data_IF_809787880704
#
_entry.id   IF_809787880704
#
_cell.length_a   1.000
_cell.length_b   1.000
_cell.length_c   1.000
_cell.angle_alpha   90.00
_cell.angle_beta   90.00
_cell.angle_gamma   90.00
#
_symmetry.space_group_name_H-M   'P 1'
#
loop_
_entity.id
_entity.type
_entity.pdbx_description
1 polymer ?
#
# COMPACT_ATOMS: atom_id res chain seq x y z
N UNK A 1 32.20 61.08 8.25
CA UNK A 1 31.04 60.76 7.48
C UNK A 1 31.13 59.15 7.82
N UNK A 2 29.95 58.16 8.28
CA UNK A 2 30.03 56.89 7.91
C UNK A 2 29.15 56.64 6.92
N UNK A 3 29.57 55.54 6.01
CA UNK A 3 29.34 55.43 4.58
C UNK A 3 28.28 54.26 5.40
N UNK A 4 26.83 53.72 5.49
CA UNK A 4 26.24 52.60 5.32
C UNK A 4 25.20 52.19 4.07
N UNK A 5 26.64 51.21 3.56
CA UNK A 5 25.77 50.90 2.51
C UNK A 5 25.22 49.24 2.99
N UNK A 6 23.76 49.35 2.33
CA UNK A 6 22.90 48.26 2.42
C UNK A 6 22.81 47.57 1.06
N UNK A 7 23.40 46.26 1.46
CA UNK A 7 23.53 45.12 0.64
C UNK A 7 22.09 44.59 0.48
N UNK A 8 20.90 44.44 -0.43
CA UNK A 8 19.93 43.65 0.09
C UNK A 8 20.78 42.04 -0.38
N UNK A 9 20.55 41.20 0.78
CA UNK A 9 20.82 39.88 0.33
C UNK A 9 19.39 39.15 -0.02
N UNK A 10 19.54 38.64 -1.07
CA UNK A 10 18.05 37.65 -2.03
C UNK A 10 18.42 36.39 -2.07
N UNK A 11 17.83 35.26 -1.28
CA UNK A 11 18.00 33.73 -1.31
C UNK A 11 17.02 33.52 -2.33
N UNK A 12 17.65 32.73 -3.39
CA UNK A 12 16.77 32.94 -4.50
C UNK A 12 16.57 30.77 -4.97
N UNK A 13 17.17 30.01 -3.57
CA UNK A 13 17.75 28.55 -3.84
C UNK A 13 16.07 28.45 -3.57
N UNK A 14 15.49 27.55 -3.91
CA UNK A 14 14.41 26.37 -3.55
C UNK A 14 14.74 25.10 -2.66
N UNK A 15 13.60 24.55 -1.63
CA UNK A 15 14.09 23.44 -1.42
C UNK A 15 13.38 22.64 -2.48
N UNK A 16 14.70 21.50 -2.24
CA UNK A 16 13.65 20.50 -3.46
C UNK A 16 13.52 18.62 -2.27
N UNK A 17 12.88 17.90 -3.52
CA UNK A 17 12.42 16.77 -3.12
C UNK A 17 11.37 17.01 -1.45
N UNK A 18 10.68 17.97 -1.18
CA UNK A 18 9.83 18.16 -0.18
C UNK A 18 8.73 17.32 -0.37
N UNK A 19 8.40 16.20 0.86
CA UNK A 19 7.22 15.52 0.88
C UNK A 19 6.58 15.38 2.37
N UNK A 20 5.42 14.60 2.45
CA UNK A 20 4.76 14.76 3.40
C UNK A 20 4.29 13.07 3.83
N UNK A 21 4.45 12.68 4.69
CA UNK A 21 3.76 11.67 5.63
C UNK A 21 3.20 11.50 6.74
N UNK A 22 2.48 10.30 6.82
CA UNK A 22 2.07 10.03 8.38
C UNK A 22 2.83 9.07 8.85
N UNK A 23 3.34 9.72 10.73
CA UNK A 23 3.88 8.43 11.37
C UNK A 23 3.76 8.45 12.86
N UNK A 24 3.06 7.74 13.37
CA UNK A 24 3.15 8.13 14.88
C UNK A 24 2.13 8.75 14.83
N UNK A 25 0.83 8.81 14.28
CA UNK A 25 -0.68 9.91 14.66
C UNK A 25 0.24 11.38 14.15
N UNK A 26 1.02 11.21 13.38
CA UNK A 26 1.82 12.71 13.04
C UNK A 26 1.83 13.17 11.73
N UNK A 27 1.85 14.59 11.10
CA UNK A 27 2.89 14.54 9.78
C UNK A 27 3.95 14.96 9.78
N UNK A 28 4.68 14.24 9.21
CA UNK A 28 6.01 14.46 8.44
C UNK A 28 6.40 14.71 7.36
N UNK A 29 7.16 15.77 7.64
CA UNK A 29 7.83 16.62 6.06
C UNK A 29 8.87 16.01 6.36
N UNK A 30 9.71 16.32 5.24
CA UNK A 30 10.95 16.05 4.56
C UNK A 30 11.66 16.42 3.46
N UNK A 31 12.33 17.27 3.39
CA UNK A 31 13.13 17.43 2.17
C UNK A 31 14.68 17.68 2.27
N UNK A 32 14.98 17.70 0.79
CA UNK A 32 16.34 17.67 0.49
C UNK A 32 16.96 18.95 1.07
N UNK A 33 18.47 18.46 1.89
CA UNK A 33 19.24 19.53 2.64
C UNK A 33 20.06 20.87 1.61
N UNK A 34 20.04 21.51 1.68
CA UNK A 34 20.43 22.71 1.14
C UNK A 34 21.51 23.20 1.98
N UNK A 35 22.38 23.03 0.76
CA UNK A 35 24.03 23.34 1.39
C UNK A 35 24.61 24.44 1.86
N UNK A 36 24.06 25.99 1.52
CA UNK A 36 24.04 27.04 1.72
C UNK A 36 22.96 27.67 2.59
N UNK A 37 21.91 26.84 3.71
CA UNK A 37 20.96 26.92 3.82
C UNK A 37 21.14 26.84 5.54
N UNK A 38 21.08 28.37 6.29
CA UNK A 38 21.45 27.96 7.91
C UNK A 38 20.16 27.10 8.52
N UNK A 39 19.31 27.04 7.77
CA UNK A 39 17.94 26.47 8.18
C UNK A 39 17.06 26.51 7.53
N UNK A 40 15.48 26.69 7.99
CA UNK A 40 14.26 26.62 7.43
C UNK A 40 13.21 27.08 8.03
N UNK A 41 12.60 27.82 7.83
CA UNK A 41 11.10 28.43 8.26
C UNK A 41 10.05 27.22 7.46
N UNK A 42 9.00 26.57 8.18
CA UNK A 42 7.89 25.80 7.77
C UNK A 42 6.56 26.34 7.95
N UNK A 43 6.02 26.73 6.90
CA UNK A 43 4.61 27.51 7.46
C UNK A 43 3.24 26.32 6.39
N UNK A 44 2.59 26.83 7.00
CA UNK A 44 0.83 26.51 7.19
C UNK A 44 -0.28 27.39 6.36
N UNK A 45 -0.77 26.93 5.13
CA UNK A 45 -1.47 27.63 4.59
C UNK A 45 -2.71 27.88 5.56
N UNK A 46 -3.21 29.20 5.99
CA UNK A 46 -4.32 29.72 6.48
C UNK A 46 -5.08 30.11 5.79
N UNK A 47 -6.49 29.53 5.07
CA UNK A 47 -7.16 30.82 3.86
C UNK A 47 -6.23 31.01 2.56
N UNK A 48 -5.95 32.25 2.01
CA UNK A 48 -5.06 32.73 1.63
C UNK A 48 -3.58 33.15 2.04
N UNK A 49 -3.17 33.06 3.10
CA UNK A 49 -2.07 33.15 3.80
C UNK A 49 -1.21 32.22 4.22
N UNK A 50 0.03 32.40 4.50
CA UNK A 50 1.05 31.45 5.07
C UNK A 50 1.24 31.84 6.45
N UNK A 51 1.34 30.50 7.74
CA UNK A 51 1.70 31.11 8.99
C UNK A 51 2.90 29.99 9.55
N UNK A 52 3.86 30.69 9.91
CA UNK A 52 4.73 30.34 10.10
C UNK A 52 4.67 29.45 11.37
N UNK A 53 5.22 27.93 11.72
CA UNK A 53 4.58 26.95 12.32
C UNK A 53 6.51 26.90 13.13
N UNK A 54 7.41 26.70 12.67
CA UNK A 54 8.28 26.74 13.18
C UNK A 54 10.21 27.28 11.92
N UNK A 55 10.89 27.66 12.87
CA UNK A 55 12.13 27.41 12.48
C UNK A 55 12.97 26.44 12.54
N UNK A 56 13.77 25.92 11.62
CA UNK A 56 14.48 24.45 12.01
C UNK A 56 15.93 24.41 11.26
N UNK A 57 16.85 23.69 11.88
CA UNK A 57 17.80 23.19 11.14
C UNK A 57 18.08 21.90 10.46
N UNK A 58 17.26 21.19 10.67
CA UNK A 58 16.93 20.12 9.98
C UNK A 58 16.17 19.54 8.19
N UNK A 59 16.34 19.07 8.14
CA UNK A 59 15.61 18.97 6.62
C UNK A 59 14.07 17.92 7.06
N UNK A 60 14.07 17.86 7.97
CA UNK A 60 13.01 17.29 8.80
C UNK A 60 11.71 18.53 9.22
N UNK A 61 10.72 18.28 9.42
CA UNK A 61 9.51 18.93 10.72
C UNK A 61 7.95 17.62 10.90
N UNK A 62 7.89 17.79 12.09
CA UNK A 62 6.78 16.93 12.39
C UNK A 62 5.77 17.86 13.35
N UNK A 63 4.60 17.73 12.66
CA UNK A 63 3.28 18.57 13.22
C UNK A 63 2.48 17.39 13.54
N UNK A 64 1.82 17.77 14.06
CA UNK A 64 0.58 17.50 14.79
C UNK A 64 -0.98 18.05 14.63
N UNK A 65 -1.56 17.52 13.66
CA UNK A 65 -2.60 18.13 13.02
C UNK A 65 -4.26 17.20 13.79
N UNK A 66 -4.83 17.89 14.18
CA UNK A 66 -6.68 17.52 14.46
C UNK A 66 -6.83 16.81 12.86
N UNK A 67 -7.21 15.66 13.53
CA UNK A 67 -7.84 14.73 12.35
C UNK A 67 -9.35 15.12 12.54
N UNK A 68 -9.79 15.32 11.08
CA UNK A 68 -11.34 16.35 10.09
C UNK A 68 -10.51 17.31 9.53
N UNK A 69 -9.43 17.99 9.24
CA UNK A 69 -9.07 18.64 8.49
C UNK A 69 -9.27 18.13 7.14
N UNK A 70 -9.84 18.74 6.29
CA UNK A 70 -9.75 18.52 4.39
C UNK A 70 -8.17 18.57 4.01
N UNK A 71 -8.18 19.34 2.61
CA UNK A 71 -6.73 19.46 2.49
C UNK A 71 -5.72 20.79 3.24
N UNK A 72 -4.41 20.33 3.71
CA UNK A 72 -3.28 21.04 4.15
C UNK A 72 -2.43 21.24 3.39
N UNK A 73 -2.09 22.65 2.87
CA UNK A 73 -0.78 23.19 2.26
C UNK A 73 0.31 23.40 2.90
N UNK A 74 1.47 22.85 3.05
CA UNK A 74 2.50 23.32 4.02
C UNK A 74 3.64 23.85 2.85
N UNK A 75 4.54 25.15 3.03
CA UNK A 75 5.37 25.61 2.68
C UNK A 75 6.98 25.80 3.39
N UNK A 76 7.75 25.57 3.04
CA UNK A 76 9.29 25.24 3.38
C UNK A 76 10.22 25.97 2.27
N UNK A 77 10.38 27.18 3.15
CA UNK A 77 11.67 28.54 2.70
C UNK A 77 13.10 28.35 3.79
N UNK A 78 14.37 27.96 2.77
CA UNK A 78 15.26 28.22 3.10
C UNK A 78 15.57 29.73 3.68
N UNK A 79 16.63 29.65 4.70
CA UNK A 79 16.53 30.92 5.38
C UNK A 79 18.82 30.96 5.95
N UNK A 80 18.77 31.70 5.34
CA UNK A 80 20.47 32.33 6.32
C UNK A 80 20.52 32.90 6.98
N UNK A 81 21.72 32.73 7.73
CA UNK A 81 21.56 34.10 8.86
C UNK A 81 22.68 34.84 9.08
N UNK A 82 22.84 35.74 9.15
CA UNK A 82 23.47 36.64 8.84
C UNK A 82 24.20 37.78 10.08
N UNK A 83 24.60 37.89 10.86
CA UNK A 83 24.82 38.52 11.72
C UNK A 83 23.40 38.72 12.91
N UNK A 84 23.15 37.25 13.36
CA UNK A 84 22.17 37.15 14.07
C UNK A 84 20.93 36.98 13.66
N UNK A 85 20.89 37.53 12.56
CA UNK A 85 19.45 37.90 11.55
C UNK A 85 19.00 36.86 10.86
N UNK A 86 17.64 36.23 10.47
CA UNK A 86 17.65 35.28 9.26
C UNK A 86 16.62 36.20 8.56
N UNK A 87 17.51 35.87 7.23
CA UNK A 87 16.92 36.50 5.66
C UNK A 87 16.28 34.80 4.89
N UNK A 88 15.32 34.79 5.00
CA UNK A 88 14.35 34.32 4.43
C UNK A 88 14.14 34.46 3.22
N UNK A 89 14.33 33.20 2.05
CA UNK A 89 14.03 33.18 0.64
C UNK A 89 12.55 33.72 0.48
N UNK A 90 12.48 34.57 -0.52
CA UNK A 90 11.31 35.13 -1.15
C UNK A 90 10.45 33.91 -1.72
N UNK A 91 11.04 33.13 -1.90
CA UNK A 91 10.42 31.67 -2.58
C UNK A 91 10.06 30.68 -1.57
N UNK A 92 9.62 29.37 -1.91
CA UNK A 92 9.41 28.09 -0.84
C UNK A 92 8.63 26.91 -1.71
N UNK A 93 9.18 25.96 -1.17
CA UNK A 93 8.35 25.04 -1.95
C UNK A 93 7.36 24.36 -1.21
N UNK A 94 6.42 24.19 -2.35
CA UNK A 94 4.91 23.89 -1.43
C UNK A 94 4.69 22.08 -1.56
N UNK A 95 3.95 21.53 -0.31
CA UNK A 95 3.27 20.41 -0.05
C UNK A 95 2.08 20.28 0.05
N UNK A 96 1.01 19.80 -0.49
CA UNK A 96 -0.42 19.70 0.00
C UNK A 96 -1.13 17.79 0.06
N UNK A 97 -1.45 17.82 1.56
CA UNK A 97 -2.06 16.60 2.01
C UNK A 97 -3.58 16.85 2.22
N UNK A 98 -4.22 15.56 2.65
CA UNK A 98 -5.42 15.17 3.47
C UNK A 98 -4.95 14.88 4.42
N UNK A 99 -4.76 15.38 6.23
CA UNK A 99 -4.53 14.08 6.95
C UNK A 99 -5.08 13.43 7.06
N UNK A 100 -6.31 13.33 6.96
CA UNK A 100 -7.09 11.83 7.46
C UNK A 100 -6.54 10.74 6.33
N UNK A 101 -6.45 11.13 5.54
CA UNK A 101 -5.69 10.02 3.88
C UNK A 101 -4.72 9.40 4.54
N UNK A 102 -3.50 10.34 5.41
CA UNK A 102 -2.48 9.90 5.54
C UNK A 102 -2.38 9.07 7.14
N UNK A 103 -3.07 9.92 8.15
CA UNK A 103 -2.98 9.63 9.40
C UNK A 103 -3.98 8.06 9.59
N UNK A 104 -4.77 8.02 8.77
CA UNK A 104 -5.90 6.82 9.02
C UNK A 104 -5.66 6.01 7.51
N UNK A 105 -4.55 5.56 7.23
CA UNK A 105 -3.94 4.76 6.01
C UNK A 105 -4.81 3.43 6.02
N UNK A 106 -4.51 2.62 7.04
CA UNK A 106 -5.34 1.41 7.52
C UNK A 106 -6.70 1.11 6.87
N UNK A 107 -7.84 2.37 7.41
CA UNK A 107 -8.83 2.48 6.77
C UNK A 107 -9.43 2.81 5.57
N UNK A 108 -8.15 2.76 4.38
CA UNK A 108 -8.42 2.73 3.21
C UNK A 108 -7.84 1.68 2.67
N UNK A 109 -6.97 0.69 3.24
CA UNK A 109 -6.75 -0.56 2.29
C UNK A 109 -7.98 -1.57 2.71
N UNK A 110 -8.37 -2.02 1.27
CA UNK A 110 -9.30 -3.06 0.78
C UNK A 110 -9.17 -4.28 0.79
N UNK A 111 -9.64 -5.33 1.22
CA UNK A 111 -9.93 -6.31 0.99
C UNK A 111 -10.57 -6.57 -0.91
N UNK A 112 -10.08 -7.03 -1.84
CA UNK A 112 -10.81 -7.87 -2.63
C UNK A 112 -12.01 -8.69 -2.31
N UNK A 113 -12.96 -8.39 -3.13
CA UNK A 113 -14.12 -10.09 -2.41
C UNK A 113 -14.57 -10.02 -4.22
N UNK A 114 -15.45 -11.21 -4.07
CA UNK A 114 -15.96 -11.28 -5.06
C UNK A 114 -17.88 -11.31 -4.63
N UNK A 115 -18.03 -10.43 -5.92
CA UNK A 115 -19.30 -10.79 -5.79
C UNK A 115 -20.27 -11.90 -6.51
N UNK A 116 -20.72 -12.87 -5.39
CA UNK A 116 -21.49 -14.04 -5.67
C UNK A 116 -23.08 -13.50 -5.71
N UNK A 117 -24.16 -14.99 -6.28
CA UNK A 117 -25.46 -14.92 -5.99
C UNK A 117 -25.37 -16.20 -4.94
N UNK A 118 -26.57 -16.14 -4.14
CA UNK A 118 -26.87 -17.73 -3.59
C UNK A 118 -27.38 -18.48 -4.87
N UNK A 119 -27.40 -19.66 -4.60
CA UNK A 119 -27.45 -21.17 -5.46
C UNK A 119 -28.69 -21.79 -5.13
N UNK A 120 -29.42 -21.47 -3.60
CA UNK A 120 -29.88 -21.88 -3.08
C UNK A 120 -30.89 -20.90 -2.06
N UNK A 121 -31.92 -21.71 -1.25
CA UNK A 121 -31.91 -20.93 0.37
C UNK A 121 -31.29 -21.51 1.08
N UNK A 122 -30.26 -20.43 2.28
CA UNK A 122 -29.24 -20.59 2.70
C UNK A 122 -29.52 -20.12 4.01
N UNK A 123 -29.00 -20.72 5.43
CA UNK A 123 -28.77 -20.01 6.48
C UNK A 123 -27.51 -19.28 7.16
N UNK A 124 -27.65 -18.02 7.43
CA UNK A 124 -26.31 -17.33 7.86
C UNK A 124 -26.24 -17.08 9.34
N UNK A 125 -24.69 -17.53 9.30
CA UNK A 125 -24.44 -17.94 10.87
C UNK A 125 -23.54 -16.55 11.39
N UNK A 126 -22.94 -16.16 13.05
CA UNK A 126 -22.30 -15.41 13.23
C UNK A 126 -21.20 -15.34 13.28
N UNK A 127 -20.24 -16.75 13.19
CA UNK A 127 -19.10 -16.91 13.37
C UNK A 127 -19.08 -18.91 12.23
N UNK A 128 -17.33 -19.00 12.22
CA UNK A 128 -17.07 -20.44 11.75
C UNK A 128 -17.60 -21.36 12.24
N UNK A 129 -18.26 -21.73 13.52
CA UNK A 129 -18.66 -22.29 14.58
C UNK A 129 -19.78 -22.31 14.79
N UNK A 130 -20.78 -21.33 15.05
CA UNK A 130 -22.11 -20.83 15.71
C UNK A 130 -22.92 -21.97 15.11
N UNK A 131 -23.50 -22.78 15.42
CA UNK A 131 -25.17 -23.44 15.00
C UNK A 131 -26.06 -22.49 14.85
N UNK A 132 -26.31 -21.52 15.76
CA UNK A 132 -27.05 -20.30 15.33
C UNK A 132 -27.55 -19.94 14.24
N UNK A 133 -28.92 -20.04 13.73
CA UNK A 133 -29.22 -19.59 12.75
C UNK A 133 -29.66 -17.90 12.53
N UNK A 134 -28.88 -17.00 12.24
CA UNK A 134 -29.52 -15.75 12.70
C UNK A 134 -29.99 -14.75 11.53
N UNK A 135 -30.28 -15.69 10.38
CA UNK A 135 -30.90 -15.19 9.04
C UNK A 135 -30.89 -15.97 7.91
N UNK A 136 -31.98 -16.09 7.29
CA UNK A 136 -32.10 -17.16 5.73
C UNK A 136 -31.75 -15.88 4.74
N UNK A 137 -31.57 -16.60 3.48
CA UNK A 137 -31.05 -15.94 1.62
C UNK A 137 -32.17 -16.95 1.46
N UNK A 138 -33.17 -16.50 0.66
CA UNK A 138 -33.80 -16.67 -0.86
C UNK A 138 -32.45 -17.07 -1.84
N UNK A 139 -32.51 -17.92 -2.75
CA UNK A 139 -31.53 -18.41 -4.05
C UNK A 139 -31.80 -16.21 -4.33
N UNK A 140 -30.77 -16.53 -5.24
CA UNK A 140 -30.21 -15.51 -6.00
C UNK A 140 -30.29 -14.24 -5.43
N UNK A 141 -29.68 -13.97 -4.07
CA UNK A 141 -29.44 -12.97 -3.09
C UNK A 141 -28.23 -12.70 -3.97
N UNK A 142 -27.55 -11.31 -4.01
CA UNK A 142 -26.31 -10.84 -3.92
C UNK A 142 -25.61 -10.56 -2.82
N UNK A 143 -24.35 -10.84 -2.69
CA UNK A 143 -23.53 -11.20 -1.44
C UNK A 143 -22.01 -10.71 -2.11
N UNK A 144 -21.29 -10.43 -0.91
CA UNK A 144 -19.79 -10.73 -1.59
C UNK A 144 -18.96 -11.15 -0.63
N UNK A 145 -18.44 -11.96 -0.98
CA UNK A 145 -17.46 -13.21 -0.89
C UNK A 145 -16.33 -12.93 -0.41
N UNK A 146 -16.07 -13.09 0.99
CA UNK A 146 -14.37 -12.76 1.32
C UNK A 146 -13.80 -13.83 1.75
N UNK A 147 -14.08 -14.59 2.23
CA UNK A 147 -13.08 -15.37 2.90
C UNK A 147 -13.92 -17.40 2.63
N UNK A 148 -13.19 -18.41 3.02
CA UNK A 148 -13.51 -19.87 2.79
C UNK A 148 -12.60 -20.25 3.92
N UNK A 149 -13.49 -21.10 4.49
CA UNK A 149 -12.89 -22.22 5.55
C UNK A 149 -13.16 -23.40 5.50
N UNK A 150 -12.21 -24.64 4.44
CA UNK A 150 -12.83 -25.43 4.52
C UNK A 150 -12.56 -26.75 5.81
N UNK A 151 -12.16 -26.06 6.87
CA UNK A 151 -12.23 -27.30 8.07
C UNK A 151 -13.57 -26.92 8.54
N UNK A 152 -14.75 -25.66 8.45
CA UNK A 152 -15.66 -25.98 8.82
C UNK A 152 -16.68 -25.70 7.67
N UNK A 153 -16.34 -25.87 6.24
CA UNK A 153 -17.13 -26.10 5.73
C UNK A 153 -17.74 -24.80 4.64
N UNK A 154 -17.20 -23.25 5.87
CA UNK A 154 -18.03 -22.53 5.61
C UNK A 154 -17.50 -20.79 4.72
N UNK A 155 -18.74 -20.47 4.37
CA UNK A 155 -17.77 -19.45 3.63
C UNK A 155 -17.92 -17.88 4.52
N UNK A 156 -17.30 -16.71 4.30
CA UNK A 156 -17.38 -15.69 5.34
C UNK A 156 -18.02 -14.52 4.13
N UNK A 157 -18.77 -13.89 4.14
CA UNK A 157 -19.31 -13.04 3.45
C UNK A 157 -20.00 -12.03 3.59
N UNK A 158 -19.73 -10.81 3.29
CA UNK A 158 -20.25 -9.21 3.63
C UNK A 158 -21.94 -9.26 3.02
N UNK A 159 -22.58 -9.09 3.75
CA UNK A 159 -24.18 -8.27 3.16
C UNK A 159 -25.08 -7.50 4.42
N UNK A 160 -25.33 -6.27 3.63
CA UNK A 160 -26.01 -5.51 3.58
C UNK A 160 -24.59 -4.86 5.17
N UNK A 161 -23.74 -4.51 4.60
CA UNK A 161 -22.40 -3.65 5.89
C UNK A 161 -22.31 -4.89 6.73
N UNK A 162 -22.56 -6.01 7.17
CA UNK A 162 -22.59 -7.28 8.34
C UNK A 162 -22.32 -8.24 7.67
N UNK A 163 -20.88 -8.58 8.70
CA UNK A 163 -20.13 -10.66 8.03
C UNK A 163 -21.09 -11.00 8.52
N UNK A 164 -21.39 -12.11 7.85
CA UNK A 164 -21.95 -13.55 8.18
C UNK A 164 -21.23 -14.74 6.98
N UNK A 165 -21.49 -16.29 7.82
CA UNK A 165 -21.08 -17.27 7.18
C UNK A 165 -22.00 -17.83 7.01
N UNK A 166 -21.85 -18.81 5.74
CA UNK A 166 -22.74 -19.96 5.17
C UNK A 166 -22.33 -21.06 4.58
N UNK A 167 -23.20 -21.72 4.77
CA UNK A 167 -22.52 -23.30 3.77
C UNK A 167 -21.44 -22.89 2.69
N UNK A 168 -20.49 -23.57 2.17
CA UNK A 168 -19.67 -23.41 1.21
C UNK A 168 -20.13 -24.87 -0.08
N UNK A 169 -20.46 -23.78 -1.22
CA UNK A 169 -20.87 -24.33 -2.38
C UNK A 169 -22.28 -23.82 -2.58
N UNK A 170 -22.74 -22.84 -1.43
CA UNK A 170 -24.06 -21.90 -2.07
C UNK A 170 -24.12 -21.07 -2.63
N UNK A 171 -22.30 -20.59 -3.16
CA UNK A 171 -22.67 -19.41 -4.07
C UNK A 171 -22.20 -19.48 -5.21
N UNK A 172 -22.57 -19.11 -5.90
CA UNK A 172 -21.86 -18.89 -7.64
C UNK A 172 -21.35 -17.38 -7.69
N UNK A 173 -20.10 -16.92 -8.13
CA UNK A 173 -18.93 -16.01 -8.14
C UNK A 173 -19.45 -15.12 -9.77
N UNK A 174 -19.33 -14.38 -10.08
CA UNK A 174 -19.59 -13.54 -11.22
C UNK A 174 -18.73 -12.41 -11.65
N UNK A 175 -18.05 -11.54 -10.38
CA UNK A 175 -16.82 -10.33 -10.62
C UNK A 175 -16.33 -10.65 -9.40
N UNK A 176 -15.12 -9.63 -8.88
CA UNK A 176 -14.67 -8.71 -8.37
C UNK A 176 -14.83 -7.96 -8.42
N UNK A 177 -13.93 -6.91 -6.86
CA UNK A 177 -13.88 -5.81 -6.85
C UNK A 177 -12.65 -4.75 -6.61
N UNK A 178 -11.99 -5.55 -7.40
CA UNK A 178 -10.48 -5.01 -7.65
C UNK A 178 -10.26 -3.39 -8.54
N UNK A 179 -9.45 -3.03 -8.08
CA UNK A 179 -8.68 -1.86 -8.69
C UNK A 179 -7.71 -2.25 -9.29
N UNK A 180 -7.20 -0.66 -10.46
CA UNK A 180 -6.00 -0.25 -10.92
C UNK A 180 -5.22 0.69 -9.90
N UNK A 181 -5.84 1.50 -9.39
CA UNK A 181 -5.66 2.85 -8.13
C UNK A 181 -4.72 1.89 -7.05
N UNK A 182 -3.46 2.28 -6.95
CA UNK A 182 -2.23 1.93 -6.12
C UNK A 182 -2.65 2.45 -4.86
N UNK A 183 -2.29 1.67 -4.00
CA UNK A 183 -1.66 2.59 -2.70
C UNK A 183 -0.61 2.99 -2.84
N UNK A 184 -0.44 3.85 -2.26
CA UNK A 184 0.38 5.21 -1.56
C UNK A 184 1.26 4.17 -1.00
N UNK A 185 2.85 4.84 -0.94
CA UNK A 185 3.71 4.17 0.03
C UNK A 185 3.56 4.43 1.19
N UNK A 186 2.89 5.43 2.29
CA UNK A 186 2.71 5.36 3.51
C UNK A 186 1.40 5.00 3.75
N UNK A 187 0.82 4.20 3.15
CA UNK A 187 -0.31 3.36 3.40
C UNK A 187 0.39 2.08 3.42
N UNK A 188 1.20 1.23 2.47
CA UNK A 188 1.58 0.31 2.38
C UNK A 188 2.65 -0.22 3.55
N UNK A 189 3.03 1.25 4.19
CA UNK A 189 3.89 1.23 5.02
C UNK A 189 3.23 1.18 6.76
N UNK A 190 2.72 1.50 6.57
CA UNK A 190 1.42 1.69 7.83
C UNK A 190 0.43 0.40 7.81
N UNK A 191 0.13 0.01 6.60
CA UNK A 191 -0.56 -1.58 6.74
C UNK A 191 0.58 -2.74 7.26
N UNK A 192 1.96 -2.56 6.42
CA UNK A 192 2.56 -3.75 6.84
C UNK A 192 3.13 -3.76 8.16
N UNK A 193 3.39 -2.55 9.02
CA UNK A 193 3.85 -2.39 9.97
C UNK A 193 3.79 -3.00 11.02
N UNK A 194 2.80 -4.12 11.18
CA UNK A 194 2.21 -4.90 12.42
C UNK A 194 2.73 -6.12 12.37
N UNK A 195 2.94 -6.56 10.50
CA UNK A 195 3.59 -7.92 10.61
C UNK A 195 5.09 -7.92 10.56
N UNK A 196 5.70 -9.16 10.80
CA UNK A 196 6.84 -9.71 11.39
C UNK A 196 7.46 -10.62 10.03
N UNK A 197 8.31 -10.42 9.86
CA UNK A 197 9.15 -11.88 9.37
C UNK A 197 9.97 -12.63 9.55
N UNK A 198 10.57 -13.83 9.17
CA UNK A 198 11.57 -14.53 9.76
C UNK A 198 12.70 -14.24 9.42
N UNK A 199 13.09 -13.42 7.86
CA UNK A 199 14.06 -12.78 7.00
C UNK A 199 13.83 -11.05 7.63
N UNK A 200 14.37 -10.66 6.84
CA UNK A 200 14.80 -9.34 6.73
C UNK A 200 14.05 -8.80 5.56
N UNK A 201 12.84 -9.68 4.93
CA UNK A 201 12.01 -9.39 3.78
C UNK A 201 10.70 -9.75 4.31
N UNK A 202 9.83 -8.67 3.63
CA UNK A 202 8.22 -9.12 3.78
C UNK A 202 7.85 -8.64 2.41
N UNK A 203 6.58 -9.83 1.86
CA UNK A 203 6.05 -9.08 0.90
C UNK A 203 4.78 -9.33 0.74
N UNK A 204 4.14 -8.34 0.33
CA UNK A 204 3.12 -7.72 0.78
C UNK A 204 1.66 -8.17 -0.90
N UNK A 205 1.10 -8.69 -1.21
CA UNK A 205 -0.07 -9.18 -2.21
C UNK A 205 -1.29 -8.09 -1.66
N UNK A 206 -1.39 -6.95 -2.69
CA UNK A 206 -2.77 -6.41 -2.56
C UNK A 206 -3.69 -7.21 -3.62
N UNK A 207 -4.77 -7.69 -3.43
CA UNK A 207 -5.40 -8.52 -4.27
C UNK A 207 -6.65 -7.31 -4.94
N UNK A 208 -6.88 -6.70 -4.22
CA UNK A 208 -7.40 -5.17 -4.12
C UNK A 208 -6.68 -4.30 -5.39
N UNK A 209 -5.65 -3.87 -5.36
CA UNK A 209 -5.07 -3.30 -6.21
C UNK A 209 -4.03 -3.67 -6.86
N UNK A 210 -4.16 -5.75 -7.31
CA UNK A 210 -3.48 -5.99 -8.33
C UNK A 210 -1.92 -5.62 -7.79
N UNK A 211 -1.55 -6.10 -6.99
CA UNK A 211 -0.11 -5.22 -6.62
C UNK A 211 0.67 -5.87 -5.63
N UNK A 212 1.96 -6.75 -6.25
CA UNK A 212 2.85 -7.11 -4.93
C UNK A 212 4.02 -5.73 -4.60
N UNK A 213 4.35 -6.11 -3.15
CA UNK A 213 4.92 -4.63 -2.76
C UNK A 213 6.24 -5.48 -1.94
N UNK A 214 7.28 -5.28 -2.24
CA UNK A 214 8.57 -6.21 -1.20
C UNK A 214 9.02 -4.90 -0.44
N UNK A 215 9.53 -5.54 0.65
CA UNK A 215 9.90 -4.32 1.87
C UNK A 215 11.21 -5.05 2.61
N UNK A 216 11.56 -4.21 2.83
CA UNK A 216 13.20 -4.83 4.15
C UNK A 216 13.05 -4.14 4.90
N UNK A 217 13.55 -4.60 6.06
CA UNK A 217 13.80 -4.56 7.70
C UNK A 217 13.10 -5.38 8.70
N UNK A 218 12.04 -4.86 9.39
CA UNK A 218 11.93 -6.17 10.58
C UNK A 218 10.54 -4.94 10.94
N UNK A 219 9.99 -5.60 11.74
CA UNK A 219 8.31 -5.10 12.26
C UNK A 219 8.53 -3.95 13.16
N UNK A 220 7.50 -3.17 12.82
CA UNK A 220 7.61 -1.38 12.86
C UNK A 220 8.42 -0.73 12.31
N UNK A 221 9.50 -1.50 11.26
CA UNK A 221 10.40 -0.54 10.64
C UNK A 221 11.08 -1.10 9.21
N UNK A 222 9.86 -1.43 8.45
CA UNK A 222 10.11 -1.81 7.11
C UNK A 222 10.15 -0.53 6.52
N UNK A 223 10.66 -0.82 4.98
CA UNK A 223 11.44 0.38 4.47
C UNK A 223 10.58 -0.29 2.80
N UNK A 224 10.18 -0.08 2.45
CA UNK A 224 9.43 -0.22 0.81
C UNK A 224 10.92 -0.42 -0.39
N UNK A 225 10.96 -1.59 -0.72
CA UNK A 225 11.83 -1.69 -1.76
C UNK A 225 11.60 -1.85 -3.22
N UNK A 226 10.56 -2.17 -3.53
CA UNK A 226 9.56 -2.48 -4.86
C UNK A 226 8.33 -2.68 -5.09
N UNK A 227 7.16 -2.18 -5.66
CA UNK A 227 6.34 -2.43 -6.00
C UNK A 227 6.16 -2.69 -7.23
N UNK A 228 5.32 -3.63 -7.88
CA UNK A 228 4.83 -4.36 -9.22
C UNK A 228 3.50 -4.63 -9.52
N UNK A 229 3.25 -4.32 -10.79
CA UNK A 229 1.68 -5.03 -10.98
C UNK A 229 1.83 -6.24 -10.82
N UNK A 230 0.41 -7.17 -10.17
CA UNK A 230 0.30 -8.78 -10.79
C UNK A 230 -0.87 -8.71 -10.71
N UNK A 231 -1.33 -10.37 -11.84
CA UNK A 231 -2.50 -10.71 -11.44
C UNK A 231 -2.79 -11.89 -10.35
N UNK A 232 -3.61 -11.79 -9.83
CA UNK A 232 -4.20 -12.56 -9.17
C UNK A 232 -5.29 -13.05 -9.17
N UNK A 233 -5.81 -14.54 -8.60
CA UNK A 233 -6.63 -15.41 -9.53
C UNK A 233 -7.78 -14.78 -9.09
N UNK A 234 -8.71 -14.94 -10.26
CA UNK A 234 -10.22 -14.28 -10.20
C UNK A 234 -11.23 -15.13 -9.42
N UNK A 235 -12.42 -14.73 -9.72
CA UNK A 235 -13.53 -15.16 -8.78
C UNK A 235 -13.56 -17.59 -9.67
N UNK A 236 -13.49 -18.01 -10.16
CA UNK A 236 -13.43 -19.07 -10.39
C UNK A 236 -12.02 -19.61 -9.35
N UNK A 237 -10.73 -19.25 -9.75
CA UNK A 237 -9.46 -19.83 -9.67
C UNK A 237 -9.14 -18.66 -8.39
N UNK A 238 -9.42 -18.76 -7.38
CA UNK A 238 -9.11 -17.88 -6.32
C UNK A 238 -7.51 -18.18 -5.44
N UNK A 239 -6.76 -16.49 -5.53
CA UNK A 239 -5.57 -16.83 -4.68
C UNK A 239 -5.99 -16.49 -3.57
N UNK A 240 -5.93 -17.43 -2.54
CA UNK A 240 -5.67 -17.48 -1.16
C UNK A 240 -5.33 -15.89 -0.37
N UNK A 241 -6.18 -16.12 0.60
CA UNK A 241 -5.91 -14.49 1.51
C UNK A 241 -5.46 -15.42 3.04
N UNK A 242 -4.23 -14.76 3.58
CA UNK A 242 -4.01 -14.74 4.93
C UNK A 242 -2.13 -14.49 4.75
N UNK A 243 -1.94 -15.17 5.90
CA UNK A 243 -0.13 -14.97 5.96
C UNK A 243 0.90 -16.18 5.78
N UNK A 244 1.43 -16.25 4.92
CA UNK A 244 2.30 -17.36 4.45
C UNK A 244 3.57 -17.05 4.69
N UNK A 245 4.37 -18.31 4.53
CA UNK A 245 5.46 -18.29 4.27
C UNK A 245 5.49 -18.66 3.00
N UNK A 246 6.84 -18.27 2.21
CA UNK A 246 6.85 -18.33 0.84
C UNK A 246 8.14 -20.30 1.48
N UNK A 247 7.80 -20.42 0.05
CA UNK A 247 8.27 -22.25 0.26
C UNK A 247 9.21 -22.71 -0.80
N UNK A 248 8.57 -23.96 -1.36
CA UNK A 248 9.83 -23.84 -2.33
C UNK A 248 9.92 -23.44 -3.70
N UNK A 249 11.05 -23.18 -4.43
CA UNK A 249 11.00 -22.89 -5.35
C UNK A 249 11.22 -23.84 -7.04
N UNK A 250 10.55 -23.41 -7.78
CA UNK A 250 10.83 -24.17 -8.99
C UNK A 250 11.63 -23.48 -10.35
N UNK A 251 11.74 -23.90 -11.29
CA UNK A 251 12.34 -23.01 -12.45
C UNK A 251 11.04 -23.01 -13.22
N UNK A 252 10.11 -23.52 -13.27
CA UNK A 252 8.91 -23.65 -14.48
C UNK A 252 7.68 -24.48 -14.36
N UNK A 253 6.80 -24.56 -14.54
CA UNK A 253 5.92 -25.20 -14.82
C UNK A 253 5.93 -25.66 -16.42
N UNK A 254 5.81 -26.33 -17.11
CA UNK A 254 5.91 -26.92 -18.31
C UNK A 254 4.90 -27.77 -18.86
N UNK A 255 4.12 -27.32 -19.32
CA UNK A 255 3.24 -27.96 -20.13
C UNK A 255 2.52 -28.27 -21.62
N UNK A 256 2.33 -28.99 -22.28
CA UNK A 256 2.33 -29.29 -23.73
C UNK A 256 2.77 -27.93 -24.90
N UNK A 257 1.65 -26.85 -24.68
CA UNK A 257 1.51 -25.65 -25.52
C UNK A 257 1.95 -24.14 -24.71
N UNK A 258 2.16 -24.51 -23.16
CA UNK A 258 2.27 -23.27 -22.40
C UNK A 258 3.60 -23.33 -21.45
N UNK A 259 4.07 -22.61 -21.02
CA UNK A 259 5.02 -22.62 -19.61
C UNK A 259 4.59 -21.26 -18.67
N UNK A 260 5.51 -21.58 -17.31
CA UNK A 260 5.31 -20.49 -16.71
C UNK A 260 6.75 -20.87 -15.90
N UNK A 261 7.65 -19.92 -15.24
CA UNK A 261 8.69 -19.93 -15.10
C UNK A 261 8.96 -19.26 -13.23
N UNK A 262 10.30 -18.86 -12.57
CA UNK A 262 10.40 -18.61 -11.72
C UNK A 262 9.06 -18.95 -10.43
N UNK A 263 9.09 -20.19 -10.48
CA UNK A 263 7.66 -20.19 -9.29
C UNK A 263 8.46 -20.45 -7.81
N UNK A 264 7.44 -19.83 -7.17
CA UNK A 264 8.24 -19.60 -6.23
C UNK A 264 6.41 -19.81 -4.45
N UNK A 265 6.76 -20.97 -4.50
CA UNK A 265 5.29 -21.42 -3.52
C UNK A 265 5.10 -20.57 -2.60
N UNK A 266 3.68 -20.32 -1.97
CA UNK A 266 3.07 -19.99 -0.69
C UNK A 266 2.30 -20.14 0.33
N UNK A 267 1.31 -21.28 -1.18
CA UNK A 267 0.37 -21.45 -0.21
C UNK A 267 -0.36 -23.36 -0.93
N UNK A 268 0.75 -24.15 -0.64
CA UNK A 268 -0.19 -25.47 -1.04
C UNK A 268 0.71 -25.17 -2.61
N UNK A 269 -0.13 -25.31 -3.89
CA UNK A 269 0.27 -24.66 -5.36
C UNK A 269 -0.08 -23.71 -5.84
N UNK A 270 -0.43 -23.13 -4.44
CA UNK A 270 -0.03 -21.23 -4.98
C UNK A 270 1.14 -20.66 -5.13
N UNK A 271 1.38 -19.98 -6.09
CA UNK A 271 2.80 -19.62 -6.32
C UNK A 271 2.46 -18.28 -7.03
N UNK A 272 4.05 -17.88 -6.75
CA UNK A 272 4.34 -16.90 -7.62
C UNK A 272 4.97 -17.06 -8.75
N UNK A 273 4.93 -16.64 -9.66
CA UNK A 273 5.86 -16.94 -10.74
C UNK A 273 5.38 -15.96 -12.34
N UNK A 274 5.78 -16.59 -13.73
CA UNK A 274 5.66 -15.41 -14.50
C UNK A 274 4.41 -15.11 -14.91
N UNK A 275 4.03 -14.36 -16.55
CA UNK A 275 3.12 -14.51 -16.90
C UNK A 275 3.57 -16.10 -17.76
N UNK A 276 2.13 -17.14 -17.91
CA UNK A 276 2.00 -17.67 -18.99
C UNK A 276 2.41 -17.41 -19.74
N UNK A 277 3.35 -18.13 -20.76
CA UNK A 277 3.74 -17.97 -21.80
C UNK A 277 3.45 -19.16 -23.34
N UNK A 278 3.20 -18.77 -24.36
CA UNK A 278 3.36 -20.02 -25.33
C UNK A 278 4.22 -20.04 -25.76
N UNK A 279 4.56 -21.49 -26.02
CA UNK A 279 5.75 -21.83 -26.95
C UNK A 279 5.39 -21.26 -28.43
N UNK A 280 6.87 -20.97 -29.46
CA UNK A 280 6.76 -20.67 -30.49
C UNK A 280 6.10 -21.32 -31.09
N UNK A 281 5.39 -21.54 -32.45
CA UNK A 281 5.05 -22.99 -33.35
C UNK A 281 6.04 -23.31 -33.86
N UNK A 282 6.02 -25.03 -33.69
CA UNK A 282 7.06 -25.62 -33.52
C UNK A 282 8.18 -25.85 -32.75
N UNK A 283 8.12 -25.45 -31.58
CA UNK A 283 9.15 -25.87 -30.41
C UNK A 283 8.48 -26.61 -29.49
N UNK A 284 8.86 -27.37 -28.49
CA UNK A 284 9.00 -28.50 -27.44
C UNK A 284 9.65 -28.03 -26.43
N UNK A 285 8.81 -29.00 -25.88
CA UNK A 285 9.20 -28.72 -23.87
C UNK A 285 10.56 -28.84 -24.42
N UNK A 286 11.56 -29.75 -24.70
CA UNK A 286 12.88 -29.74 -24.34
C UNK A 286 14.01 -28.65 -24.74
N UNK A 287 13.29 -27.26 -25.38
CA UNK A 287 14.12 -26.35 -25.96
C UNK A 287 14.48 -25.21 -25.20
N UNK A 288 13.68 -25.42 -23.71
CA UNK A 288 13.69 -24.13 -22.83
C UNK A 288 14.53 -24.58 -21.40
N UNK A 289 15.96 -24.85 -21.94
CA UNK A 289 16.40 -25.15 -20.24
C UNK A 289 17.11 -23.72 -20.27
N UNK A 290 16.39 -23.43 -19.22
CA UNK A 290 16.87 -22.19 -19.02
C UNK A 290 18.06 -21.97 -17.58
N UNK A 291 19.53 -21.28 -17.54
CA UNK A 291 20.23 -21.64 -17.29
C UNK A 291 19.72 -21.18 -15.07
N UNK A 292 19.85 -22.11 -14.19
CA UNK A 292 19.74 -21.83 -13.11
C UNK A 292 20.18 -20.75 -12.50
N UNK A 293 19.01 -19.85 -11.81
CA UNK A 293 19.84 -18.85 -11.42
C UNK A 293 20.49 -18.91 -10.46
N UNK A 294 21.53 -18.99 -10.44
CA UNK A 294 22.90 -19.05 -8.66
C UNK A 294 22.20 -18.67 -7.59
N UNK A 295 21.98 -19.09 -6.74
CA UNK A 295 21.40 -18.67 -5.51
C UNK A 295 22.06 -17.46 -5.01
N UNK A 296 21.47 -16.43 -4.96
CA UNK A 296 21.73 -14.83 -4.24
C UNK A 296 21.09 -14.83 -2.90
#
# INVERSE_FOLDING_TARGET
RKLSATIPVTISQNVTGLSVYASNSRLNLKWNTLYNASGYSVYIKKGSSYTLLANTTRSTYQTSIASGASSITFMVKPYTTINGKNYTSSTGATVSCTPNTLLSPLKTIRTMTYFCKTTKRVSLYRSWTSKKVVKTLSSGVTVDLIGRNTKYKRSEILYKGKTYYLTTGSLRAFKCNYTTSKYSTAQKLAYVKKYSSKTSYLIWVSHYTQEVSIFQGRKNNWKLIKSFPCASGNYNTRSPHGTFRIGQKENGWYYVNTYEEYITHYCGRNSFHTRVHRYPSGSSQNHHKFPIASTV
#
